data_IF_848106835094
#
_entry.id   IF_848106835094
#
_cell.length_a   1.000
_cell.length_b   1.000
_cell.length_c   1.000
_cell.angle_alpha   90.00
_cell.angle_beta   90.00
_cell.angle_gamma   90.00
#
_symmetry.space_group_name_H-M   'P 1'
#
loop_
_entity.id
_entity.type
_entity.pdbx_description
1 polymer ?
#
# COMPACT_ATOMS: atom_id res chain seq x y z
N UNK A 1 5.66 16.48 30.30
CA UNK A 1 5.38 16.44 29.04
C UNK A 1 4.08 16.09 28.65
N UNK A 2 3.18 16.56 27.78
CA UNK A 2 1.65 15.90 27.49
C UNK A 2 2.44 15.25 26.06
N UNK A 3 2.36 13.90 26.77
CA UNK A 3 2.27 13.21 25.29
C UNK A 3 1.23 13.69 24.19
N UNK A 4 1.55 13.74 23.06
CA UNK A 4 1.12 14.29 22.18
C UNK A 4 -0.10 12.96 21.60
N UNK A 5 -0.70 13.55 20.87
CA UNK A 5 -1.79 12.43 20.24
C UNK A 5 -1.52 11.40 19.89
N UNK A 6 -1.76 10.08 20.52
CA UNK A 6 -0.85 8.90 19.68
C UNK A 6 -1.47 8.34 18.46
N UNK A 7 -1.03 8.54 17.45
CA UNK A 7 -1.21 8.06 15.73
C UNK A 7 -1.97 6.77 16.32
N UNK A 8 -3.16 6.30 15.97
CA UNK A 8 -4.08 5.13 15.78
C UNK A 8 -4.45 5.03 14.05
N UNK A 9 -4.49 3.98 13.70
CA UNK A 9 -4.89 3.59 12.45
C UNK A 9 -6.14 2.77 12.42
N UNK A 10 -6.91 2.95 11.23
CA UNK A 10 -8.40 1.57 11.07
C UNK A 10 -7.66 0.37 10.96
N UNK A 11 -8.31 -0.64 11.68
CA UNK A 11 -8.20 -1.97 11.33
C UNK A 11 -9.68 -2.77 11.09
N UNK A 12 -9.53 -3.51 10.10
CA UNK A 12 -10.47 -4.64 9.71
C UNK A 12 -10.28 -5.42 10.65
N UNK A 13 -11.22 -5.79 11.74
CA UNK A 13 -10.97 -6.90 12.51
C UNK A 13 -11.17 -8.65 12.07
N UNK A 14 -12.12 -8.68 11.08
CA UNK A 14 -12.20 -9.94 10.20
C UNK A 14 -10.85 -10.32 9.56
N UNK A 15 -10.73 -8.70 9.04
CA UNK A 15 -9.42 -9.60 7.97
C UNK A 15 -8.06 -10.07 8.38
N UNK A 16 -7.68 -8.56 9.94
CA UNK A 16 -7.12 -9.51 11.03
C UNK A 16 -7.01 -10.95 11.32
N UNK A 17 -8.27 -11.14 11.66
CA UNK A 17 -8.50 -12.62 12.52
C UNK A 17 -8.41 -13.71 11.63
N UNK A 18 -8.65 -13.54 10.28
CA UNK A 18 -8.49 -14.18 8.82
C UNK A 18 -7.17 -14.58 8.61
N UNK A 19 -6.18 -13.44 8.84
CA UNK A 19 -4.45 -13.65 8.53
C UNK A 19 -3.93 -14.14 9.73
N UNK A 20 -4.62 -13.96 11.05
CA UNK A 20 -3.80 -14.83 11.98
C UNK A 20 -4.21 -16.30 11.90
N UNK A 21 -5.33 -16.49 11.72
CA UNK A 21 -5.69 -17.97 10.95
C UNK A 21 -4.54 -18.05 9.84
N UNK A 22 -4.94 -18.23 8.76
CA UNK A 22 -3.83 -18.10 7.66
C UNK A 22 -2.09 -18.35 8.17
N UNK A 23 -1.61 -17.56 9.26
CA UNK A 23 -0.16 -17.36 9.43
C UNK A 23 -0.23 -18.73 10.78
N UNK A 24 -1.25 -19.19 10.92
CA UNK A 24 -1.10 -20.14 12.47
C UNK A 24 -1.06 -19.30 13.42
N UNK A 25 -1.42 -18.18 13.93
CA UNK A 25 -0.90 -17.57 15.05
C UNK A 25 -2.28 -17.35 15.73
N UNK A 26 -2.21 -16.71 17.12
CA UNK A 26 -3.43 -16.54 17.92
C UNK A 26 -3.22 -15.16 19.00
N UNK A 27 -4.20 -14.15 18.71
CA UNK A 27 -4.35 -12.81 19.89
C UNK A 27 -3.64 -13.49 21.34
N UNK A 28 -3.47 -14.57 22.01
CA UNK A 28 -2.52 -14.92 23.60
C UNK A 28 -1.21 -15.05 22.84
N UNK A 29 -0.97 -15.69 21.64
CA UNK A 29 0.38 -15.94 21.50
C UNK A 29 0.93 -14.46 20.64
N UNK A 30 0.35 -13.39 20.17
CA UNK A 30 0.64 -12.29 20.38
C UNK A 30 0.83 -11.09 20.99
N UNK A 31 0.29 -11.46 22.47
CA UNK A 31 0.61 -10.90 23.91
C UNK A 31 1.67 -11.51 24.41
N UNK A 32 1.74 -12.55 24.32
CA UNK A 32 3.00 -12.93 24.95
C UNK A 32 4.59 -12.58 24.30
N UNK A 33 4.79 -12.36 23.07
CA UNK A 33 4.93 -12.53 22.09
C UNK A 33 6.38 -11.13 22.80
N UNK A 34 7.71 -10.99 23.35
CA UNK A 34 8.70 -10.42 23.45
C UNK A 34 8.43 -9.07 22.58
N UNK A 35 8.57 -9.23 21.30
CA UNK A 35 8.98 -8.58 20.11
C UNK A 35 7.63 -7.18 19.93
N UNK A 36 6.46 -7.91 20.50
CA UNK A 36 5.37 -7.26 20.83
C UNK A 36 4.93 -6.20 21.92
N UNK A 37 4.87 -5.39 21.49
CA UNK A 37 4.81 -4.41 22.91
C UNK A 37 3.51 -4.38 23.39
N UNK A 38 2.60 -4.61 22.86
CA UNK A 38 1.11 -4.69 23.49
C UNK A 38 0.53 -5.88 23.64
N UNK A 39 -0.29 -6.07 24.67
CA UNK A 39 -0.53 -7.36 25.49
C UNK A 39 -2.00 -7.72 25.03
N UNK A 40 -1.88 -9.56 25.07
CA UNK A 40 -3.42 -9.80 24.31
C UNK A 40 -5.12 -8.74 24.85
N UNK A 41 -5.08 -8.13 26.12
CA UNK A 41 -5.77 -7.43 26.70
C UNK A 41 -5.83 -6.36 25.47
N UNK A 42 -5.12 -5.87 25.48
CA UNK A 42 -4.59 -4.33 24.52
C UNK A 42 -5.05 -4.61 22.99
N UNK A 43 -4.71 -5.90 22.26
CA UNK A 43 -4.83 -6.07 20.79
C UNK A 43 -6.51 -6.36 21.54
N UNK A 44 -7.12 -6.82 21.87
CA UNK A 44 -8.55 -7.32 21.63
C UNK A 44 -9.05 -6.07 21.83
N UNK A 45 -8.86 -4.78 22.74
CA UNK A 45 -9.43 -3.67 23.24
C UNK A 45 -9.70 -2.94 21.66
N UNK A 46 -8.13 -2.93 20.66
CA UNK A 46 -8.27 -2.36 20.00
C UNK A 46 -8.89 -2.91 18.60
N UNK A 47 -8.36 -4.18 18.30
CA UNK A 47 -9.87 -4.71 17.65
C UNK A 47 -11.40 -4.26 17.76
N UNK A 48 -11.64 -4.17 19.09
CA UNK A 48 -12.94 -4.39 19.37
C UNK A 48 -13.49 -2.57 18.90
N UNK A 49 -12.59 -1.85 19.11
CA UNK A 49 -12.09 -0.51 18.32
C UNK A 49 -12.30 -0.14 17.31
N UNK A 50 -11.79 -0.85 16.57
CA UNK A 50 -11.61 -0.58 14.80
C UNK A 50 -10.62 0.36 14.55
N UNK A 51 -9.76 0.26 15.53
CA UNK A 51 -8.14 1.14 15.92
C UNK A 51 -7.36 0.99 16.44
N UNK A 52 -5.87 0.67 16.30
CA UNK A 52 -5.05 0.28 16.70
C UNK A 52 -3.37 1.40 16.45
N UNK A 53 -2.82 1.77 17.45
CA UNK A 53 -1.29 2.17 17.60
C UNK A 53 -0.58 1.94 16.29
N UNK A 54 -0.36 2.31 15.45
CA UNK A 54 0.33 2.12 14.27
C UNK A 54 1.90 1.24 14.34
N UNK A 55 2.25 1.69 15.77
CA UNK A 55 3.78 1.16 16.46
C UNK A 55 3.32 -0.70 16.58
N UNK A 56 2.16 -0.97 17.48
CA UNK A 56 1.96 -1.87 17.37
C UNK A 56 1.51 -2.81 16.12
N UNK A 57 0.91 -2.47 15.07
CA UNK A 57 0.75 -2.94 13.79
C UNK A 57 1.69 -3.24 13.25
N UNK A 58 3.29 -2.31 12.99
CA UNK A 58 4.26 -2.56 12.48
C UNK A 58 5.03 -4.03 12.84
N UNK A 59 5.16 -3.91 14.58
CA UNK A 59 5.56 -5.08 15.32
C UNK A 59 4.55 -6.36 15.43
N UNK A 60 3.46 -6.19 15.00
CA UNK A 60 2.54 -7.47 14.73
C UNK A 60 2.85 -8.25 13.17
N UNK A 61 2.52 -6.94 12.15
CA UNK A 61 3.00 -7.21 10.71
C UNK A 61 4.09 -7.69 10.45
N UNK A 62 5.46 -7.74 11.26
CA UNK A 62 6.35 -7.83 11.99
C UNK A 62 6.53 -9.21 12.14
N UNK A 63 6.41 -9.87 13.19
CA UNK A 63 6.16 -10.63 13.99
C UNK A 63 5.89 -12.13 12.99
N UNK A 64 4.35 -12.02 12.17
CA UNK A 64 3.63 -12.92 11.38
C UNK A 64 4.19 -12.60 10.22
N UNK A 65 5.15 -12.22 9.60
CA UNK A 65 5.71 -11.72 8.47
C UNK A 65 4.29 -11.67 7.22
N UNK A 66 4.09 -10.31 7.24
CA UNK A 66 3.13 -9.88 6.44
C UNK A 66 3.09 -8.17 5.91
N UNK A 67 2.47 -8.29 5.08
CA UNK A 67 2.65 -6.78 4.76
C UNK A 67 1.28 -5.96 5.57
N UNK A 68 2.03 -4.32 5.40
CA UNK A 68 1.46 -3.74 7.11
C UNK A 68 -0.23 -3.22 6.30
N UNK A 69 -0.38 -3.16 5.39
CA UNK A 69 -1.45 -2.48 4.69
C UNK A 69 -2.86 -4.27 4.26
N UNK A 70 -2.29 -5.21 4.42
CA UNK A 70 -2.59 -6.30 4.22
C UNK A 70 -3.03 -6.32 5.53
N UNK A 71 -2.51 -6.45 6.55
CA UNK A 71 -2.74 -6.88 7.81
C UNK A 71 -4.25 -5.83 8.64
N UNK A 72 -3.86 -4.27 8.56
CA UNK A 72 -5.06 -3.53 8.91
C UNK A 72 -5.90 -3.83 8.19
N UNK A 73 -6.23 -4.41 7.18
CA UNK A 73 -7.21 -4.60 5.73
C UNK A 73 -7.68 -3.75 4.84
N UNK A 74 -6.54 -2.88 4.65
CA UNK A 74 -6.24 -1.64 3.78
C UNK A 74 -6.21 -2.10 2.23
N UNK A 75 -5.00 -3.27 2.08
CA UNK A 75 -5.29 -3.80 0.64
C UNK A 75 -6.69 -3.93 0.41
N UNK A 76 -7.63 -4.36 0.98
CA UNK A 76 -9.07 -5.42 0.21
C UNK A 76 -9.88 -4.78 1.18
N UNK A 77 -9.69 -3.48 1.21
CA UNK A 77 -11.15 -2.30 1.77
C UNK A 77 -11.85 -2.47 0.67
N UNK A 78 -11.72 -2.54 -0.38
CA UNK A 78 -12.30 -2.05 -1.30
C UNK A 78 -13.29 -3.60 -1.79
N UNK A 79 -13.06 -4.73 -1.11
CA UNK A 79 -13.80 -6.10 -1.25
C UNK A 79 -15.08 -6.02 -0.19
N UNK A 80 -14.91 -4.91 0.61
CA UNK A 80 -16.12 -4.50 1.57
C UNK A 80 -16.93 -3.07 1.28
N UNK A 81 -16.59 -2.57 -0.26
CA UNK A 81 -17.48 -1.92 -0.24
C UNK A 81 -18.20 -2.00 -1.59
N UNK A 82 -17.67 -2.78 -2.56
CA UNK A 82 -18.17 -3.45 -3.62
C UNK A 82 -19.62 -4.71 -3.64
N UNK A 83 -20.86 -4.74 -4.42
CA UNK A 83 -21.49 -5.44 -4.49
C UNK A 83 -21.44 -6.85 -5.47
N UNK A 84 -20.44 -6.01 -6.49
CA UNK A 84 -20.39 -6.91 -7.49
C UNK A 84 -19.11 -8.23 -6.95
N UNK A 85 -19.61 -9.66 -7.10
CA UNK A 85 -19.02 -10.59 -6.92
C UNK A 85 -17.79 -10.94 -8.02
N UNK A 86 -17.67 -10.73 -8.81
CA UNK A 86 -16.04 -10.90 -9.81
C UNK A 86 -15.22 -9.68 -8.80
N UNK A 87 -15.64 -8.61 -8.88
CA UNK A 87 -14.54 -7.70 -8.33
C UNK A 87 -14.46 -7.77 -6.98
N UNK A 88 -15.39 -8.50 -5.85
CA UNK A 88 -15.15 -8.97 -5.03
C UNK A 88 -13.85 -9.67 -4.35
N UNK A 89 -14.01 -10.84 -5.19
CA UNK A 89 -13.08 -11.90 -5.49
C UNK A 89 -12.05 -11.29 -5.84
N UNK A 90 -11.34 -10.97 -6.70
CA UNK A 90 -10.29 -10.51 -6.84
C UNK A 90 -9.66 -8.84 -5.84
N UNK A 91 -10.54 -8.23 -4.92
CA UNK A 91 -10.11 -6.99 -4.41
C UNK A 91 -9.54 -8.51 -2.47
N UNK A 92 -10.07 -9.83 -2.68
CA UNK A 92 -9.93 -10.50 -1.63
C UNK A 92 -8.47 -11.32 -1.82
N UNK A 93 -8.04 -11.53 -3.23
CA UNK A 93 -7.45 -12.48 -3.68
C UNK A 93 -5.71 -12.08 -2.92
N UNK A 94 -5.11 -10.37 -2.01
CA UNK A 94 -4.41 -10.93 -1.16
C UNK A 94 -4.61 -11.48 -0.36
N UNK A 95 -5.87 -12.30 0.90
CA UNK A 95 -5.95 -12.92 1.64
C UNK A 95 -6.11 -14.06 1.23
N UNK A 96 -5.80 -14.53 -0.21
CA UNK A 96 -5.79 -16.30 -0.18
C UNK A 96 -4.12 -16.55 -0.89
N UNK A 97 -3.59 -15.14 -1.05
CA UNK A 97 -1.78 -15.03 -1.32
C UNK A 97 -0.94 -14.39 -0.26
N UNK A 98 -1.52 -14.56 1.47
CA UNK A 98 -0.30 -13.87 2.13
C UNK A 98 0.67 -13.80 2.36
N UNK A 99 1.29 -14.99 1.80
CA UNK A 99 2.76 -15.02 1.68
C UNK A 99 3.62 -14.23 0.80
N UNK A 100 2.95 -14.09 -0.09
CA UNK A 100 2.82 -13.41 -1.27
C UNK A 100 3.40 -11.90 -1.07
N UNK A 101 2.85 -11.39 0.25
CA UNK A 101 2.90 -10.19 0.85
C UNK A 101 3.43 -10.17 2.05
N UNK A 102 5.53 -9.91 2.85
CA UNK A 102 6.04 -10.56 3.34
C UNK A 102 5.83 -8.98 4.13
N UNK A 103 5.91 -9.06 5.45
CA UNK A 103 6.40 -7.66 6.32
C UNK A 103 7.85 -7.19 5.32
N UNK A 104 8.08 -5.81 5.23
CA UNK A 104 8.80 -5.11 4.96
C UNK A 104 8.85 -3.64 5.81
N UNK A 105 10.16 -3.56 5.94
CA UNK A 105 10.40 -2.21 6.70
C UNK A 105 10.69 -0.70 6.18
N UNK A 106 10.20 -0.11 6.84
CA UNK A 106 10.07 1.61 6.46
C UNK A 106 11.97 1.25 5.49
N UNK A 107 12.81 1.05 6.55
CA UNK A 107 14.54 0.81 6.25
C UNK A 107 14.91 0.21 5.27
N UNK A 108 14.04 -1.19 4.59
CA UNK A 108 14.61 -2.14 3.83
C UNK A 108 13.65 -1.33 2.42
N UNK A 109 12.32 -1.26 2.80
CA UNK A 109 11.95 0.28 1.57
C UNK A 109 12.93 1.27 1.09
N UNK A 110 13.30 1.58 2.35
CA UNK A 110 14.30 2.71 1.60
C UNK A 110 15.58 2.33 1.30
N UNK A 111 16.09 1.07 1.63
CA UNK A 111 17.29 0.47 0.95
C UNK A 111 16.98 0.01 -0.69
N UNK A 112 15.81 -0.44 -0.85
CA UNK A 112 15.79 -0.63 -1.79
C UNK A 112 15.34 -0.15 -2.64
N UNK A 113 14.73 0.99 -2.97
CA UNK A 113 14.72 2.78 -3.47
C UNK A 113 16.54 3.18 -3.86
N UNK A 114 17.23 2.88 -3.14
CA UNK A 114 18.30 3.79 -3.03
C UNK A 114 19.42 2.95 -3.53
N UNK A 115 18.95 1.19 -4.08
CA UNK A 115 19.85 0.13 -4.83
C UNK A 115 19.23 0.92 -6.11
N UNK A 116 18.21 0.94 -6.45
CA UNK A 116 16.99 1.57 -7.78
C UNK A 116 18.04 2.73 -8.23
N UNK A 117 17.83 4.00 -7.27
CA UNK A 117 19.15 4.73 -7.89
C UNK A 117 20.35 4.97 -8.27
N UNK A 118 21.16 3.81 -7.70
CA UNK A 118 21.98 3.86 -7.66
C UNK A 118 22.42 2.97 -9.06
N UNK A 119 21.11 2.36 -9.33
CA UNK A 119 21.41 1.50 -10.61
C UNK A 119 21.03 2.10 -11.65
N UNK A 120 19.95 3.26 -11.57
CA UNK A 120 19.28 3.79 -12.95
C UNK A 120 20.74 4.81 -12.92
N UNK A 121 21.31 5.44 -12.12
CA UNK A 121 22.97 6.35 -12.14
C UNK A 121 23.76 5.95 -12.86
N UNK A 122 24.08 4.36 -13.10
CA UNK A 122 25.08 3.70 -13.28
C UNK A 122 25.12 3.47 -14.45
N UNK A 123 23.55 3.06 -15.53
CA UNK A 123 23.27 2.99 -16.34
C UNK A 123 23.04 4.27 -17.31
N UNK A 124 22.69 5.00 -16.60
CA UNK A 124 22.81 6.56 -17.62
C UNK A 124 24.18 7.39 -17.57
N UNK A 125 25.34 6.73 -16.62
CA UNK A 125 26.58 7.45 -16.91
C UNK A 125 27.16 6.38 -17.62
N UNK A 126 26.42 4.99 -17.96
CA UNK A 126 27.15 4.18 -19.49
C UNK A 126 26.88 5.01 -20.50
N UNK A 127 26.16 6.16 -20.82
CA UNK A 127 25.89 6.59 -21.90
C UNK A 127 26.60 8.07 -21.66
N UNK A 128 26.84 8.40 -20.83
CA UNK A 128 26.98 9.73 -20.75
C UNK A 128 26.19 10.82 -20.55
N UNK A 129 25.31 10.18 -19.81
CA UNK A 129 24.17 10.99 -18.96
C UNK A 129 24.08 11.01 -17.51
N UNK A 130 23.61 12.49 -17.30
CA UNK A 130 23.72 12.54 -15.73
C UNK A 130 22.65 12.10 -15.11
N UNK A 131 23.07 11.83 -13.75
CA UNK A 131 21.63 11.49 -12.69
C UNK A 131 20.77 12.54 -12.54
N UNK A 132 21.60 13.87 -12.72
CA UNK A 132 20.82 15.18 -12.73
C UNK A 132 19.64 15.69 -13.35
N UNK A 133 20.13 15.00 -15.01
CA UNK A 133 18.75 15.13 -16.08
C UNK A 133 17.66 14.17 -15.64
N UNK A 134 17.72 13.17 -15.16
CA UNK A 134 16.93 11.98 -14.37
C UNK A 134 16.03 12.86 -13.63
N UNK A 135 16.92 13.40 -12.27
CA UNK A 135 15.98 14.44 -11.50
C UNK A 135 15.03 15.40 -11.75
N UNK A 136 16.02 16.33 -12.63
CA UNK A 136 15.13 17.64 -13.16
C UNK A 136 13.73 17.40 -14.01
N UNK A 137 13.75 15.99 -14.51
CA UNK A 137 12.68 15.53 -15.29
C UNK A 137 11.26 15.54 -13.84
N UNK A 138 10.07 15.86 -14.61
CA UNK A 138 8.87 15.43 -13.74
C UNK A 138 8.48 13.86 -13.98
N UNK A 139 7.62 14.14 -12.64
CA UNK A 139 7.28 12.66 -12.08
C UNK A 139 6.44 11.80 -13.20
N UNK A 140 5.91 11.90 -13.94
CA UNK A 140 5.55 11.30 -14.96
C UNK A 140 6.33 10.66 -15.96
N UNK A 141 7.89 11.53 -16.49
CA UNK A 141 8.88 10.92 -16.90
C UNK A 141 9.65 10.43 -16.50
N UNK A 142 9.43 10.76 -15.43
CA UNK A 142 10.40 9.93 -14.53
C UNK A 142 10.03 8.58 -14.06
N UNK A 143 8.91 8.42 -14.08
CA UNK A 143 7.55 7.21 -14.17
C UNK A 143 8.27 6.21 -15.41
N UNK A 144 7.76 7.18 -16.59
CA UNK A 144 7.94 6.42 -17.79
C UNK A 144 9.33 5.78 -18.21
N UNK A 145 10.41 6.67 -18.01
CA UNK A 145 11.80 6.34 -18.25
C UNK A 145 11.76 4.88 -17.71
N UNK A 146 11.86 4.89 -16.15
CA UNK A 146 12.68 3.61 -15.48
C UNK A 146 11.11 2.30 -15.92
N UNK A 147 10.31 2.78 -16.24
CA UNK A 147 9.21 1.72 -16.80
C UNK A 147 9.38 1.06 -18.10
N UNK A 148 9.53 1.86 -19.29
CA UNK A 148 10.45 1.46 -20.36
C UNK A 148 11.89 1.06 -20.22
N UNK A 149 12.55 1.52 -19.40
CA UNK A 149 13.98 0.95 -19.08
C UNK A 149 13.53 -0.81 -18.76
N UNK A 150 12.76 -0.91 -17.62
CA UNK A 150 13.03 -2.13 -17.22
C UNK A 150 11.97 -3.25 -17.78
N UNK A 151 11.51 -2.87 -18.37
CA UNK A 151 10.44 -3.29 -19.70
C UNK A 151 11.38 -4.04 -20.96
N UNK A 152 12.44 -3.19 -21.00
CA UNK A 152 13.00 -3.12 -22.04
C UNK A 152 14.21 -4.43 -21.58
N UNK A 153 14.36 -4.41 -20.85
CA UNK A 153 15.56 -4.89 -19.57
C UNK A 153 15.05 -6.73 -19.72
N UNK A 154 13.82 -6.98 -19.74
CA UNK A 154 13.33 -8.24 -19.45
C UNK A 154 13.30 -9.30 -20.38
N UNK A 155 13.25 -8.68 -21.42
CA UNK A 155 13.53 -9.61 -22.32
C UNK A 155 14.65 -10.27 -23.35
N UNK A 156 15.85 -9.07 -22.69
CA UNK A 156 17.06 -9.78 -22.51
C UNK A 156 17.72 -10.95 -21.59
N UNK A 157 16.73 -10.99 -20.43
CA UNK A 157 17.07 -11.69 -19.37
C UNK A 157 16.35 -12.96 -20.13
N UNK A 158 15.26 -12.99 -20.02
CA UNK A 158 14.75 -14.42 -20.40
C UNK A 158 14.94 -14.74 -21.61
N UNK A 159 16.71 -14.42 -22.45
CA UNK A 159 16.88 -14.96 -23.59
C UNK A 159 18.12 -15.96 -23.27
N UNK A 160 18.71 -16.06 -22.11
CA UNK A 160 20.07 -15.78 -21.55
C UNK A 160 19.77 -17.33 -20.26
N UNK A 161 18.87 -16.51 -19.35
CA UNK A 161 18.55 -17.33 -18.02
C UNK A 161 17.15 -17.89 -18.10
N UNK A 162 16.96 -19.12 -18.15
CA UNK A 162 15.84 -20.37 -17.93
C UNK A 162 15.76 -20.11 -16.07
N UNK A 163 15.92 -19.55 -15.36
CA UNK A 163 15.42 -19.66 -13.82
C UNK A 163 15.86 -18.40 -13.00
N UNK A 164 15.75 -18.12 -12.09
CA UNK A 164 15.91 -16.98 -11.25
C UNK A 164 16.80 -17.81 -10.06
N UNK A 165 16.78 -16.65 -9.06
CA UNK A 165 18.04 -17.42 -8.24
C UNK A 165 17.75 -17.91 -7.18
N UNK A 166 16.00 -18.28 -7.03
CA UNK A 166 15.65 -19.19 -5.89
C UNK A 166 14.99 -20.45 -6.90
N UNK A 167 15.49 -20.83 -7.82
CA UNK A 167 15.17 -22.20 -8.84
C UNK A 167 13.94 -21.80 -9.41
N UNK A 168 13.05 -20.45 -9.41
CA UNK A 168 11.53 -20.55 -10.11
C UNK A 168 12.00 -20.35 -11.96
N UNK A 169 11.85 -21.63 -12.55
CA UNK A 169 11.97 -21.49 -13.69
C UNK A 169 10.24 -20.48 -14.81
N UNK A 170 9.64 -20.35 -13.81
CA UNK A 170 8.77 -19.20 -14.27
C UNK A 170 9.23 -17.36 -14.17
N UNK A 171 10.19 -17.50 -13.86
CA UNK A 171 10.92 -16.48 -13.59
C UNK A 171 10.16 -14.96 -12.88
N UNK A 172 8.82 -15.45 -12.39
CA UNK A 172 7.67 -14.16 -12.45
C UNK A 172 8.04 -13.14 -11.12
N UNK A 173 9.48 -13.41 -10.59
CA UNK A 173 10.21 -12.45 -9.58
C UNK A 173 11.14 -11.53 -10.28
N UNK A 174 10.93 -11.14 -11.74
CA UNK A 174 11.62 -10.43 -12.20
C UNK A 174 10.83 -9.81 -12.84
N UNK A 175 9.97 -9.86 -12.97
CA UNK A 175 8.29 -8.66 -12.92
C UNK A 175 7.95 -8.00 -11.56
N UNK A 176 8.75 -8.07 -10.13
CA UNK A 176 8.46 -7.30 -9.40
C UNK A 176 8.88 -5.84 -9.43
N UNK A 177 10.16 -5.77 -9.72
CA UNK A 177 10.82 -3.82 -10.31
C UNK A 177 9.55 -3.41 -10.82
N UNK A 178 9.05 -3.86 -11.92
CA UNK A 178 7.77 -3.01 -12.58
C UNK A 178 6.42 -3.04 -11.69
N UNK A 179 6.16 -4.13 -11.19
CA UNK A 179 4.88 -4.00 -10.51
C UNK A 179 5.02 -3.00 -8.86
N UNK A 180 6.16 -2.83 -8.47
CA UNK A 180 6.40 -1.92 -7.19
C UNK A 180 6.20 -0.58 -8.24
N UNK A 181 6.73 -0.47 -9.46
CA UNK A 181 6.81 1.34 -9.77
C UNK A 181 5.65 1.63 -9.96
N UNK A 182 4.85 0.41 -10.75
CA UNK A 182 3.09 0.64 -10.75
C UNK A 182 2.65 1.46 -9.83
N UNK A 183 2.45 0.05 -8.81
CA UNK A 183 1.75 0.45 -7.49
C UNK A 183 2.55 1.79 -6.81
N UNK A 184 3.72 2.18 -7.57
CA UNK A 184 4.10 3.67 -6.75
C UNK A 184 3.53 4.56 -7.58
N UNK A 185 3.18 4.45 -8.89
CA UNK A 185 2.68 5.90 -9.82
C UNK A 185 1.13 5.53 -8.85
N UNK A 186 0.42 4.31 -9.10
CA UNK A 186 -0.79 4.33 -9.20
C UNK A 186 -1.57 5.05 -7.61
N UNK A 187 -0.71 5.04 -6.54
CA UNK A 187 -0.76 5.75 -5.46
C UNK A 187 -0.50 7.35 -4.94
N UNK A 188 0.67 7.55 -6.03
CA UNK A 188 0.68 8.96 -6.14
C UNK A 188 -0.12 10.03 -7.00
N UNK A 189 -1.24 8.86 -7.76
CA UNK A 189 -2.20 9.47 -8.94
C UNK A 189 -2.95 9.96 -8.11
N UNK A 190 -3.66 8.89 -7.40
CA UNK A 190 -4.77 8.82 -6.56
C UNK A 190 -4.26 10.42 -5.57
N UNK A 191 -3.23 10.22 -4.98
CA UNK A 191 -2.67 11.08 -4.15
C UNK A 191 -3.02 12.39 -4.50
N UNK A 192 -2.83 12.96 -6.22
CA UNK A 192 -2.96 14.08 -7.05
C UNK A 192 -4.38 14.36 -7.43
N UNK A 193 -5.02 13.41 -8.21
CA UNK A 193 -6.01 13.19 -7.85
C UNK A 193 -7.31 13.63 -6.72
N UNK A 194 -7.02 12.96 -5.43
CA UNK A 194 -7.46 13.36 -4.27
C UNK A 194 -7.38 14.95 -3.78
N UNK A 195 -6.19 15.36 -3.62
CA UNK A 195 -5.45 16.69 -3.69
C UNK A 195 -5.50 17.98 -4.14
N UNK A 196 -5.49 17.48 -5.43
CA UNK A 196 -5.53 18.80 -6.59
C UNK A 196 -7.38 18.92 -7.30
N UNK A 197 -8.03 17.56 -7.04
CA UNK A 197 -9.39 17.82 -8.15
C UNK A 197 -10.70 17.45 -6.66
N UNK A 198 -10.26 16.64 -6.36
CA UNK A 198 -11.25 16.63 -5.31
C UNK A 198 -12.07 17.38 -4.01
N UNK A 199 -10.46 17.84 -3.37
CA UNK A 199 -10.28 18.88 -2.57
C UNK A 199 -10.75 20.33 -2.89
N UNK A 200 -10.85 20.85 -3.91
CA UNK A 200 -11.23 21.64 -4.53
C UNK A 200 -12.63 21.96 -4.72
N UNK A 201 -13.09 20.56 -5.58
CA UNK A 201 -14.28 20.10 -5.87
C UNK A 201 -15.67 20.56 -4.54
N UNK A 202 -14.85 20.00 -3.75
CA UNK A 202 -15.58 19.65 -2.56
C UNK A 202 -15.88 21.03 -1.94
N UNK A 203 -14.31 21.90 -1.79
CA UNK A 203 -14.49 22.88 -0.89
C UNK A 203 -15.13 24.11 -2.06
N UNK A 204 -15.59 23.76 -2.98
CA UNK A 204 -16.30 24.81 -4.19
C UNK A 204 -17.57 24.26 -3.91
N UNK A 205 -18.16 23.10 -3.76
CA UNK A 205 -19.81 22.86 -3.32
C UNK A 205 -19.33 21.57 -2.19
N UNK A 206 -19.55 22.05 -1.07
CA UNK A 206 -19.68 21.27 -0.03
C UNK A 206 -20.33 20.17 -0.01
N UNK A 207 -19.75 18.80 0.12
CA UNK A 207 -21.32 17.88 0.40
C UNK A 207 -21.65 18.13 1.30
N UNK A 208 -23.21 17.40 0.91
CA UNK A 208 -23.71 17.21 2.54
C UNK A 208 -23.43 16.39 3.73
N UNK A 209 -23.37 17.25 4.83
CA UNK A 209 -23.24 16.21 6.24
C UNK A 209 -21.57 16.98 6.35
N UNK A 210 -20.90 17.51 5.33
CA UNK A 210 -19.38 17.90 5.61
C UNK A 210 -19.42 19.80 5.61
N UNK A 211 -18.59 19.86 6.86
CA UNK A 211 -17.73 21.37 6.99
C UNK A 211 -16.51 21.70 5.79
N UNK A 212 -16.10 22.83 5.44
CA UNK A 212 -14.87 22.96 5.24
C UNK A 212 -13.89 22.49 5.93
N UNK A 213 -14.00 22.48 7.40
CA UNK A 213 -12.70 22.01 7.96
C UNK A 213 -12.77 20.53 8.00
N UNK A 214 -13.68 19.82 7.86
CA UNK A 214 -13.64 18.81 7.45
C UNK A 214 -13.38 18.16 6.55
N UNK A 215 -13.52 18.48 4.95
CA UNK A 215 -12.96 18.55 4.20
C UNK A 215 -11.60 18.78 3.93
N UNK A 216 -11.29 20.06 4.85
CA UNK A 216 -9.50 20.47 4.83
C UNK A 216 -8.57 19.29 5.61
N UNK A 217 -9.26 19.09 6.65
CA UNK A 217 -8.74 17.82 7.42
C UNK A 217 -8.42 16.35 6.91
N UNK A 218 -9.79 15.88 6.07
CA UNK A 218 -9.64 14.96 5.60
C UNK A 218 -8.44 14.49 4.78
N UNK A 219 -8.39 13.51 4.79
CA UNK A 219 -6.92 12.74 3.91
C UNK A 219 -7.09 12.06 2.29
N UNK A 220 -6.42 11.73 1.64
CA UNK A 220 -6.27 11.23 0.36
C UNK A 220 -7.82 10.50 0.21
N UNK A 221 -7.48 9.04 0.80
CA UNK A 221 -8.56 8.14 0.85
C UNK A 221 -9.91 8.44 1.15
N UNK A 222 -10.17 9.19 2.46
CA UNK A 222 -11.07 9.99 2.92
C UNK A 222 -11.90 10.84 1.52
N UNK A 223 -11.37 11.67 1.23
CA UNK A 223 -11.72 12.25 -0.31
C UNK A 223 -11.88 11.43 -1.16
N UNK A 224 -11.34 10.50 -1.65
CA UNK A 224 -11.82 9.90 -2.74
C UNK A 224 -12.87 8.77 -2.30
N UNK A 225 -12.96 8.55 -1.18
CA UNK A 225 -14.47 7.50 -0.33
C UNK A 225 -15.48 8.33 -0.66
N UNK A 226 -14.85 9.70 -0.05
CA UNK A 226 -16.33 10.95 -0.55
C UNK A 226 -16.92 10.88 -1.38
N UNK A 227 -16.08 10.94 -2.81
CA UNK A 227 -16.54 11.23 -4.35
C UNK A 227 -17.29 10.41 -4.65
N UNK A 228 -16.55 8.99 -4.24
CA UNK A 228 -16.93 7.62 -4.60
C UNK A 228 -18.68 7.44 -4.15
N UNK A 229 -18.64 7.99 -2.86
CA UNK A 229 -20.12 8.06 -2.10
C UNK A 229 -20.91 8.77 -2.89
N UNK A 230 -20.59 10.17 -2.91
CA UNK A 230 -21.86 11.23 -4.21
C UNK A 230 -21.89 10.64 -5.15
N UNK A 231 -20.98 9.95 -6.08
CA UNK A 231 -21.42 9.31 -7.25
C UNK A 231 -22.05 8.54 -7.01
N UNK A 232 -22.29 7.51 -6.41
CA UNK A 232 -23.44 6.64 -5.77
C UNK A 232 -24.87 7.27 -5.80
N UNK A 233 -24.70 8.04 -4.86
CA UNK A 233 -26.37 8.55 -4.62
C UNK A 233 -26.57 9.41 -5.28
N UNK A 234 -26.17 9.97 -6.20
CA UNK A 234 -26.39 10.20 -7.74
C UNK A 234 -27.16 9.80 -8.77
N UNK A 235 -26.39 8.73 -8.69
CA UNK A 235 -26.99 7.34 -9.71
C UNK A 235 -28.41 6.53 -9.05
N UNK A 236 -28.43 6.62 -8.14
CA UNK A 236 -29.64 5.99 -7.42
C UNK A 236 -30.80 7.52 -7.61
N UNK A 237 -30.79 8.72 -7.36
CA UNK A 237 -31.58 8.95 -7.95
C UNK A 237 -32.17 9.74 -9.10
N UNK A 238 -31.55 8.77 -10.29
CA UNK A 238 -31.94 8.92 -11.23
C UNK A 238 -32.92 7.54 -12.19
#
# INVERSE_FOLDING_TARGET
MPKGPVKREKINKDVFKKILKIKKSTIPKLGEELSIECSEKTIRRSLGKGEMRKQYLHQIAKFLDVDYDLLTGDMVAMAFQTKDPVIKKVCLSPLTHVEDYPYISEDESRMRREKIDETLKRILLLYNISYVQFQNMDSEKQYNFQHDLFEAILPVIYRYYDMDSNGDTSMISCYGILVELENYKDSMDEQIYAETILRKKFLRMLPKGYSKEDIIKMNTDGLIALDLHIQKCEYEDR
#
